data_IF_984261114796
#
_entry.id   IF_984261114796
#
_cell.length_a   1.000
_cell.length_b   1.000
_cell.length_c   1.000
_cell.angle_alpha   90.00
_cell.angle_beta   90.00
_cell.angle_gamma   90.00
#
_symmetry.space_group_name_H-M   'P 1'
#
loop_
_entity.id
_entity.type
_entity.pdbx_description
1 polymer ?
#
# COMPACT_ATOMS: atom_id res chain seq x y z
N UNK A 1 8.45 -14.87 25.23
CA UNK A 1 8.59 -15.22 23.86
C UNK A 1 8.65 -14.70 23.30
N UNK A 2 10.33 -14.66 22.60
CA UNK A 2 10.79 -14.14 21.55
C UNK A 2 11.78 -14.93 21.05
N UNK A 3 11.41 -14.90 19.75
CA UNK A 3 11.61 -16.57 18.68
C UNK A 3 10.24 -16.17 17.42
N UNK A 4 9.46 -16.00 17.47
CA UNK A 4 8.44 -15.27 16.37
C UNK A 4 9.22 -14.72 15.40
N UNK A 5 9.47 -15.09 13.91
CA UNK A 5 10.00 -14.31 13.28
C UNK A 5 8.70 -13.42 12.87
N UNK A 6 8.99 -11.92 12.94
CA UNK A 6 8.14 -10.96 12.10
C UNK A 6 7.88 -11.19 11.25
N UNK A 7 6.49 -11.06 10.75
CA UNK A 7 6.37 -11.06 9.53
C UNK A 7 5.88 -9.78 8.52
N UNK A 8 6.73 -8.39 8.18
CA UNK A 8 6.11 -7.81 7.52
C UNK A 8 5.19 -7.76 6.15
N UNK A 9 3.71 -6.87 6.15
CA UNK A 9 3.80 -7.16 4.98
C UNK A 9 3.98 -5.49 4.34
N UNK A 10 4.81 -5.94 2.92
CA UNK A 10 5.14 -4.13 2.83
C UNK A 10 3.91 -3.70 1.78
N UNK A 11 3.35 -4.17 1.45
CA UNK A 11 1.76 -3.75 0.68
C UNK A 11 1.04 -2.82 1.27
N UNK A 12 1.23 -3.05 2.79
CA UNK A 12 0.04 -2.54 4.05
C UNK A 12 1.05 -1.49 4.89
N UNK A 13 2.24 -1.19 4.17
CA UNK A 13 3.06 0.01 4.67
C UNK A 13 2.69 1.49 3.90
N UNK A 14 1.90 2.49 4.72
CA UNK A 14 1.65 3.85 3.98
C UNK A 14 2.60 4.88 3.55
N UNK A 15 2.36 5.56 2.71
CA UNK A 15 3.73 6.65 2.35
C UNK A 15 2.56 8.05 2.30
N UNK A 16 3.26 8.58 2.79
CA UNK A 16 2.77 10.42 3.15
C UNK A 16 3.55 11.40 2.57
N UNK A 17 3.10 12.62 2.35
CA UNK A 17 3.32 13.63 1.57
C UNK A 17 3.13 15.00 2.56
N UNK A 18 3.61 15.48 3.26
CA UNK A 18 3.64 16.41 4.24
C UNK A 18 3.16 17.86 3.67
N UNK A 19 2.76 17.75 2.27
CA UNK A 19 2.81 19.23 2.07
C UNK A 19 1.23 19.29 2.38
N UNK A 20 0.90 21.38 1.65
CA UNK A 20 -0.75 21.17 1.85
C UNK A 20 -1.60 21.47 0.35
N UNK A 21 -2.74 20.48 -0.21
CA UNK A 21 -2.91 19.72 1.03
C UNK A 21 -2.24 18.38 1.21
N UNK A 22 -2.37 17.72 2.55
CA UNK A 22 -1.82 16.39 2.24
C UNK A 22 -1.55 15.40 1.64
N UNK A 23 -0.87 14.35 1.28
CA UNK A 23 -1.36 13.20 0.22
C UNK A 23 -0.81 11.77 1.24
N UNK A 24 -1.58 11.06 1.05
CA UNK A 24 -1.89 9.94 1.72
C UNK A 24 -1.69 9.05 0.57
N UNK A 25 -1.39 7.45 1.00
CA UNK A 25 -1.57 6.22 0.44
C UNK A 25 -1.12 4.96 0.17
N UNK A 26 -1.98 3.58 0.48
CA UNK A 26 -1.55 2.43 1.06
C UNK A 26 -2.10 1.43 0.29
N UNK A 27 -1.52 0.25 -0.41
CA UNK A 27 -1.83 -0.67 -1.36
C UNK A 27 -1.58 -0.42 -2.25
N UNK A 28 -2.54 -0.86 -3.29
CA UNK A 28 -2.14 -1.18 -4.95
C UNK A 28 -3.02 0.00 -5.83
N UNK A 29 -1.71 1.09 -6.92
CA UNK A 29 -2.41 1.55 -7.28
C UNK A 29 -3.03 1.27 -8.37
N UNK A 30 -4.07 2.20 -9.11
CA UNK A 30 -4.45 1.95 -10.11
C UNK A 30 -4.10 1.06 -11.67
N UNK A 31 -2.66 1.62 -11.91
CA UNK A 31 -1.79 1.45 -12.64
C UNK A 31 -1.73 -0.33 -12.51
N UNK A 32 -1.07 -0.59 -11.22
CA UNK A 32 -0.77 -1.58 -10.69
C UNK A 32 -1.63 -2.92 -10.70
N UNK A 33 -3.29 -2.64 -10.44
CA UNK A 33 -4.45 -3.00 -10.67
C UNK A 33 -4.48 -3.74 -12.07
N UNK A 34 -4.30 -2.90 -12.73
CA UNK A 34 -4.62 -2.79 -14.58
C UNK A 34 -3.94 -3.99 -15.18
N UNK A 35 -2.22 -3.24 -14.61
CA UNK A 35 -1.31 -3.94 -14.94
C UNK A 35 -1.22 -5.80 -14.76
N UNK A 36 -1.72 -6.26 -13.70
CA UNK A 36 -2.26 -7.33 -12.41
C UNK A 36 -3.74 -7.78 -12.89
N UNK A 37 -4.31 -7.14 -13.81
CA UNK A 37 -5.75 -7.64 -14.31
C UNK A 37 -6.57 -8.04 -13.29
N UNK A 38 -6.38 -7.06 -12.17
CA UNK A 38 -7.60 -7.52 -11.03
C UNK A 38 -8.75 -6.42 -11.17
N UNK A 39 -9.81 -7.14 -11.29
CA UNK A 39 -11.45 -5.92 -11.55
C UNK A 39 -11.08 -5.26 -10.10
N UNK A 40 -11.33 -3.56 -10.49
CA UNK A 40 -11.68 -3.08 -9.18
C UNK A 40 -12.80 -2.00 -9.87
N UNK A 41 -12.88 -1.31 -8.35
CA UNK A 41 -14.44 -0.60 -8.89
C UNK A 41 -13.55 1.15 -8.85
N UNK A 42 -14.37 1.54 -9.77
CA UNK A 42 -14.16 3.31 -9.99
C UNK A 42 -15.19 3.98 -9.75
#
# INVERSE_FOLDING_TARGET
MAGLAGHVNYNLIPSVIYTWPEVASVGFTEEQLKEAKVEYKV
#
